data_IF_798612934970
#
_entry.id   IF_798612934970
#
_cell.length_a   1.000
_cell.length_b   1.000
_cell.length_c   1.000
_cell.angle_alpha   90.00
_cell.angle_beta   90.00
_cell.angle_gamma   90.00
#
_symmetry.space_group_name_H-M   'P 1'
#
loop_
_entity.id
_entity.type
_entity.pdbx_description
1 polymer ?
#
# COMPACT_ATOMS: atom_id res chain seq x y z
N UNK A 1 -15.41 -11.84 47.82
CA UNK A 1 -14.36 -11.63 46.99
C UNK A 1 -14.49 -11.04 45.41
N UNK A 2 -13.69 -10.08 45.64
CA UNK A 2 -13.79 -8.79 44.55
C UNK A 2 -12.48 -9.66 43.18
N UNK A 3 -13.39 -10.30 42.19
CA UNK A 3 -12.63 -10.60 41.59
C UNK A 3 -13.29 -11.70 40.41
N UNK A 4 -14.38 -11.11 39.41
CA UNK A 4 -15.04 -11.68 38.50
C UNK A 4 -15.02 -11.57 37.64
N UNK A 5 -13.94 -10.53 36.74
CA UNK A 5 -13.66 -10.54 35.24
C UNK A 5 -12.28 -11.15 35.01
N UNK A 6 -12.00 -12.46 35.54
CA UNK A 6 -10.86 -13.27 35.16
C UNK A 6 -9.75 -12.51 35.08
N UNK A 7 -8.89 -12.65 36.52
CA UNK A 7 -8.06 -11.70 36.67
C UNK A 7 -6.99 -12.81 35.95
N UNK A 8 -6.45 -12.26 34.52
CA UNK A 8 -5.19 -12.91 34.21
C UNK A 8 -4.10 -11.80 34.83
N UNK A 9 -2.94 -12.39 35.58
CA UNK A 9 -2.02 -11.63 36.42
C UNK A 9 -1.01 -11.39 35.40
N UNK A 10 -0.93 -9.82 35.17
CA UNK A 10 0.18 -9.29 34.13
C UNK A 10 1.81 -9.15 34.43
N UNK A 11 2.01 -10.46 34.94
CA UNK A 11 3.17 -11.09 35.79
C UNK A 11 3.61 -12.34 34.61
N UNK A 12 5.04 -11.95 33.84
CA UNK A 12 5.25 -13.22 33.06
C UNK A 12 6.01 -14.26 33.82
N UNK A 13 5.41 -15.54 33.77
CA UNK A 13 6.05 -16.66 34.46
C UNK A 13 6.90 -17.52 33.41
N UNK A 14 7.82 -18.03 34.29
CA UNK A 14 9.00 -19.15 33.49
C UNK A 14 8.79 -19.71 32.18
N UNK A 15 7.17 -20.20 32.38
CA UNK A 15 6.93 -21.33 31.33
C UNK A 15 6.21 -21.01 29.86
N UNK A 16 6.28 -19.38 30.13
CA UNK A 16 4.67 -18.57 28.90
C UNK A 16 6.08 -17.87 28.30
N UNK A 17 7.30 -18.02 28.88
CA UNK A 17 8.51 -17.10 28.37
C UNK A 17 9.28 -17.98 27.87
N UNK A 18 10.02 -17.59 26.13
CA UNK A 18 11.04 -17.96 25.80
C UNK A 18 11.99 -18.15 26.64
N UNK A 19 13.15 -18.77 26.49
CA UNK A 19 14.99 -19.82 26.96
C UNK A 19 15.74 -17.90 27.02
N UNK A 20 16.04 -17.67 28.04
CA UNK A 20 17.12 -16.58 27.80
C UNK A 20 18.62 -16.85 26.87
N UNK A 21 18.53 -17.94 26.83
CA UNK A 21 19.84 -18.54 25.95
C UNK A 21 19.32 -19.67 24.84
N UNK A 22 18.60 -19.02 23.63
CA UNK A 22 18.03 -20.14 22.43
C UNK A 22 19.32 -20.70 21.57
N UNK A 23 19.15 -21.14 20.98
CA UNK A 23 20.06 -22.32 20.27
C UNK A 23 20.24 -21.12 19.08
N UNK A 24 21.87 -20.92 18.65
CA UNK A 24 21.93 -20.62 17.39
C UNK A 24 20.95 -20.69 15.93
N UNK A 25 20.54 -19.58 16.04
CA UNK A 25 19.63 -19.54 14.65
C UNK A 25 20.29 -20.15 12.97
N UNK A 26 19.42 -21.16 12.38
CA UNK A 26 19.94 -21.25 10.85
C UNK A 26 19.06 -20.48 10.24
N UNK A 27 19.65 -19.31 9.63
CA UNK A 27 18.71 -18.70 8.64
C UNK A 27 18.73 -18.92 7.50
N UNK A 28 18.01 -19.09 6.38
CA UNK A 28 17.85 -19.40 4.98
C UNK A 28 18.50 -18.50 4.65
N UNK A 29 18.93 -18.47 3.30
CA UNK A 29 19.78 -17.56 2.54
C UNK A 29 18.94 -17.07 1.71
N UNK A 30 19.33 -16.24 1.05
CA UNK A 30 18.17 -15.06 0.34
C UNK A 30 18.16 -15.59 -0.37
N UNK A 31 17.25 -14.66 -1.60
CA UNK A 31 16.50 -15.28 -3.13
C UNK A 31 18.11 -15.50 -4.33
N UNK A 32 19.28 -14.85 -4.00
CA UNK A 32 19.93 -14.81 -5.20
C UNK A 32 21.18 -15.83 -4.48
N UNK A 33 20.53 -16.71 -3.47
CA UNK A 33 21.76 -17.63 -2.77
C UNK A 33 21.89 -18.99 -3.81
N UNK A 34 22.44 -18.54 -5.11
CA UNK A 34 22.70 -19.37 -5.91
C UNK A 34 24.16 -19.86 -6.27
N UNK A 35 24.33 -20.69 -6.92
CA UNK A 35 25.48 -21.42 -7.55
C UNK A 35 25.83 -21.61 -9.12
N UNK A 36 24.83 -21.51 -9.64
CA UNK A 36 24.58 -21.05 -11.24
C UNK A 36 23.57 -20.37 -11.49
N UNK A 37 23.80 -19.90 -12.92
CA UNK A 37 23.09 -18.62 -13.34
C UNK A 37 22.43 -17.30 -12.29
N UNK A 38 23.58 -16.92 -11.98
CA UNK A 38 23.15 -16.17 -11.03
C UNK A 38 24.51 -14.88 -11.14
N UNK A 39 24.31 -14.30 -12.11
CA UNK A 39 25.37 -13.27 -12.56
C UNK A 39 24.81 -12.13 -12.11
N UNK A 40 26.08 -11.41 -11.85
CA UNK A 40 25.88 -9.76 -11.28
C UNK A 40 24.85 -8.80 -12.26
N UNK A 41 25.30 -8.62 -13.26
CA UNK A 41 24.61 -7.69 -14.81
C UNK A 41 22.91 -7.50 -14.58
N UNK A 42 22.53 -9.28 -14.28
CA UNK A 42 20.65 -9.09 -14.31
C UNK A 42 19.96 -9.07 -12.94
N UNK A 43 21.16 -8.91 -11.90
CA UNK A 43 20.51 -7.91 -10.58
C UNK A 43 20.44 -6.63 -10.42
N UNK A 44 21.40 -6.08 -10.70
CA UNK A 44 22.03 -4.70 -10.78
C UNK A 44 21.22 -3.77 -11.16
N UNK A 45 20.04 -3.35 -10.62
CA UNK A 45 18.99 -2.28 -10.84
C UNK A 45 19.46 -1.46 -10.48
N UNK A 46 20.58 -1.10 -10.21
CA UNK A 46 21.22 0.62 -9.71
C UNK A 46 22.01 0.84 -11.23
N UNK A 47 21.89 -0.49 -12.15
CA UNK A 47 22.68 0.01 -13.69
C UNK A 47 21.50 0.31 -14.39
N UNK A 48 20.24 0.15 -13.98
CA UNK A 48 19.39 0.10 -15.08
C UNK A 48 18.37 1.32 -14.94
N UNK A 49 18.89 2.05 -13.68
CA UNK A 49 18.57 3.77 -13.45
C UNK A 49 19.05 4.69 -15.01
N UNK A 50 18.12 4.39 -16.16
CA UNK A 50 18.16 5.57 -17.04
C UNK A 50 18.07 6.96 -16.90
N UNK A 51 18.66 7.92 -17.47
CA UNK A 51 17.95 9.12 -17.23
C UNK A 51 16.44 9.97 -17.08
N UNK A 52 16.41 10.59 -16.30
CA UNK A 52 14.75 11.17 -17.04
C UNK A 52 14.58 11.62 -18.47
N UNK A 53 13.30 11.34 -18.82
CA UNK A 53 12.50 11.35 -19.91
C UNK A 53 12.11 12.98 -20.14
N UNK A 54 13.17 13.84 -20.73
CA UNK A 54 12.54 15.13 -20.98
C UNK A 54 11.47 14.87 -22.36
N UNK A 55 10.51 15.71 -21.49
CA UNK A 55 9.36 15.94 -22.34
C UNK A 55 8.58 17.23 -23.34
N UNK A 56 9.15 18.29 -22.37
CA UNK A 56 9.68 19.52 -23.18
C UNK A 56 11.28 19.78 -22.81
N UNK A 57 11.39 20.88 -24.10
CA UNK A 57 12.68 21.21 -23.86
C UNK A 57 12.30 22.75 -25.16
N UNK A 58 12.75 24.08 -24.44
CA UNK A 58 12.28 25.70 -25.60
C UNK A 58 13.01 25.34 -26.33
N UNK A 59 14.25 24.72 -26.18
CA UNK A 59 15.84 24.42 -27.31
C UNK A 59 15.89 23.59 -28.13
N UNK A 60 15.33 22.53 -27.31
CA UNK A 60 15.32 21.07 -28.40
C UNK A 60 14.36 21.36 -29.34
N UNK A 61 14.25 21.14 -30.76
CA UNK A 61 13.32 20.86 -31.80
C UNK A 61 12.36 19.44 -31.09
N UNK A 62 11.79 19.47 -30.10
CA UNK A 62 11.18 18.21 -29.93
C UNK A 62 9.96 17.83 -30.27
N UNK A 63 9.71 17.53 -31.43
CA UNK A 63 7.99 17.30 -31.73
C UNK A 63 7.28 16.88 -30.56
N UNK A 64 6.37 17.26 -30.27
CA UNK A 64 5.25 17.40 -29.41
C UNK A 64 4.79 16.08 -30.12
N UNK A 65 4.46 14.85 -29.20
CA UNK A 65 3.63 13.62 -29.66
C UNK A 65 2.32 14.50 -29.88
N UNK A 66 2.30 14.65 -31.84
CA UNK A 66 0.96 14.94 -32.06
C UNK A 66 -0.24 14.51 -31.40
N UNK A 67 -1.43 15.31 -31.11
CA UNK A 67 -2.37 14.71 -30.12
C UNK A 67 -2.96 13.36 -30.24
N UNK A 68 -2.48 12.34 -29.49
CA UNK A 68 -2.77 11.23 -29.62
C UNK A 68 -4.25 10.86 -29.33
N UNK A 69 -5.06 11.52 -29.80
CA UNK A 69 -6.75 11.37 -28.93
C UNK A 69 -6.98 9.68 -29.03
N UNK A 70 -6.28 9.02 -28.41
CA UNK A 70 -7.57 8.16 -28.09
C UNK A 70 -8.46 8.52 -26.86
N UNK A 71 -9.37 8.71 -27.34
CA UNK A 71 -10.65 9.01 -26.89
C UNK A 71 -11.23 7.61 -26.86
N UNK A 72 -11.05 7.13 -25.68
CA UNK A 72 -11.37 5.86 -25.18
C UNK A 72 -12.67 6.85 -24.28
N UNK A 73 -13.93 7.03 -24.77
CA UNK A 73 -15.06 7.07 -24.11
C UNK A 73 -15.01 5.63 -23.95
N UNK A 74 -14.45 4.80 -22.58
CA UNK A 74 -14.91 3.76 -21.58
C UNK A 74 -15.82 4.24 -20.44
N UNK A 75 -17.11 4.22 -21.37
CA UNK A 75 -18.26 4.66 -20.79
C UNK A 75 -18.60 3.46 -19.98
N UNK A 76 -17.96 3.53 -18.44
CA UNK A 76 -17.89 3.26 -17.36
C UNK A 76 -17.58 4.43 -16.18
N UNK A 77 -18.36 5.34 -15.43
CA UNK A 77 -18.27 5.41 -13.94
C UNK A 77 -17.34 6.17 -13.39
N UNK A 78 -16.39 6.88 -14.38
CA UNK A 78 -15.27 7.54 -14.00
C UNK A 78 -15.93 9.17 -13.47
N UNK A 79 -15.75 9.59 -11.90
CA UNK A 79 -16.55 10.55 -11.93
C UNK A 79 -15.66 11.94 -11.90
N UNK A 80 -14.42 11.83 -12.25
CA UNK A 80 -13.62 12.64 -12.84
C UNK A 80 -13.47 13.00 -14.30
N UNK A 81 -14.59 13.60 -14.73
CA UNK A 81 -14.21 14.27 -15.86
C UNK A 81 -14.07 15.05 -16.48
N UNK A 82 -12.20 15.47 -16.01
CA UNK A 82 -11.61 16.62 -15.83
C UNK A 82 -11.44 16.63 -17.34
N UNK A 83 -11.53 17.66 -18.33
CA UNK A 83 -10.77 17.96 -19.94
C UNK A 83 -9.16 17.66 -19.77
N UNK A 84 -8.37 17.96 -18.31
CA UNK A 84 -7.44 17.68 -18.70
C UNK A 84 -7.01 16.25 -17.90
N UNK A 85 -5.87 15.99 -18.55
CA UNK A 85 -5.29 14.57 -17.97
C UNK A 85 -5.27 14.90 -16.60
N UNK A 86 -5.65 13.91 -15.53
CA UNK A 86 -4.87 14.15 -13.54
C UNK A 86 -4.35 13.15 -13.66
N UNK A 87 -3.17 13.20 -12.56
CA UNK A 87 -2.20 12.27 -12.68
C UNK A 87 -2.42 11.05 -11.35
N UNK A 88 -2.76 10.06 -11.80
CA UNK A 88 -2.89 9.27 -11.44
C UNK A 88 -4.59 9.17 -11.45
N UNK A 89 -5.54 7.94 -10.33
CA UNK A 89 -6.94 7.83 -10.08
C UNK A 89 -7.11 8.44 -8.82
N UNK A 90 -7.70 8.88 -8.37
CA UNK A 90 -8.69 9.53 -7.47
C UNK A 90 -9.01 8.18 -6.50
N UNK A 91 -8.41 8.01 -4.83
CA UNK A 91 -8.79 7.18 -4.48
C UNK A 91 -9.89 8.00 -3.15
N UNK A 92 -10.63 7.12 -2.93
CA UNK A 92 -11.74 7.36 -1.93
C UNK A 92 -11.54 6.30 -0.92
N UNK A 93 -11.57 7.09 0.75
CA UNK A 93 -11.67 5.63 1.91
C UNK A 93 -12.76 5.26 2.00
N UNK A 94 -12.93 4.06 2.80
CA UNK A 94 -14.11 3.64 3.03
C UNK A 94 -14.35 3.31 4.26
N UNK A 95 -15.27 3.57 5.40
CA UNK A 95 -15.00 3.35 6.41
C UNK A 95 -15.11 1.60 6.86
N UNK A 96 -14.27 1.12 7.75
CA UNK A 96 -14.46 -0.45 7.97
C UNK A 96 -15.26 -0.52 9.72
N UNK A 97 -16.30 -0.90 9.73
CA UNK A 97 -17.14 -0.50 11.63
C UNK A 97 -16.89 -2.04 11.82
N UNK A 98 -15.64 -2.94 11.43
CA UNK A 98 -15.33 -4.01 12.42
C UNK A 98 -14.71 -3.91 13.62
N UNK A 99 -13.43 -2.76 13.40
CA UNK A 99 -12.49 -2.75 14.55
C UNK A 99 -13.00 -1.14 15.05
N UNK A 100 -14.27 -0.81 15.07
CA UNK A 100 -14.73 0.28 15.51
C UNK A 100 -15.30 0.51 17.13
N UNK A 101 -15.11 0.79 17.82
CA UNK A 101 -15.84 0.82 19.82
C UNK A 101 -16.68 0.76 18.91
N UNK A 102 -17.33 0.32 20.08
CA UNK A 102 -19.28 0.10 19.88
C UNK A 102 -19.96 1.17 19.63
N UNK A 103 -19.69 2.40 20.67
CA UNK A 103 -20.09 3.56 20.41
C UNK A 103 -20.22 4.18 19.38
N UNK A 104 -19.05 4.21 18.25
CA UNK A 104 -19.18 4.98 16.91
C UNK A 104 -19.79 3.66 16.38
N UNK A 105 -19.33 2.58 15.68
CA UNK A 105 -19.84 1.53 15.16
C UNK A 105 -21.86 1.52 15.27
N UNK A 106 -22.16 1.68 16.23
CA UNK A 106 -23.65 1.61 15.91
C UNK A 106 -24.18 2.81 15.91
N UNK A 107 -23.57 4.05 15.92
CA UNK A 107 -23.79 5.66 15.60
C UNK A 107 -24.75 5.78 14.20
N UNK A 108 -25.84 6.21 14.49
CA UNK A 108 -26.72 6.11 13.68
C UNK A 108 -26.11 7.21 12.72
N UNK A 109 -25.56 8.38 13.38
CA UNK A 109 -25.43 9.98 12.63
C UNK A 109 -23.87 9.55 11.55
N UNK A 110 -23.37 8.55 12.15
CA UNK A 110 -21.65 8.18 11.37
C UNK A 110 -22.35 7.19 10.06
N UNK A 111 -23.59 5.97 9.99
CA UNK A 111 -24.04 5.42 9.35
C UNK A 111 -24.67 6.73 8.07
N UNK A 112 -25.57 7.11 8.57
CA UNK A 112 -26.19 8.32 7.89
C UNK A 112 -25.20 8.99 6.97
N UNK A 113 -23.99 9.44 7.35
CA UNK A 113 -23.23 10.14 6.52
C UNK A 113 -21.58 9.36 5.84
N UNK A 114 -21.88 8.16 6.01
CA UNK A 114 -21.43 7.13 5.21
C UNK A 114 -22.00 7.69 3.79
N UNK A 115 -23.11 7.63 3.06
CA UNK A 115 -24.02 7.90 2.08
C UNK A 115 -23.28 8.92 0.95
N UNK A 116 -22.81 10.38 2.26
CA UNK A 116 -21.87 11.44 1.66
C UNK A 116 -20.75 10.75 1.35
N UNK A 117 -20.15 9.68 1.65
CA UNK A 117 -18.87 9.60 1.20
C UNK A 117 -18.60 9.35 0.03
N UNK A 118 -19.27 9.06 -0.94
CA UNK A 118 -19.47 8.40 -2.22
C UNK A 118 -19.87 9.80 -3.28
N UNK A 119 -19.95 10.80 -2.55
CA UNK A 119 -20.52 11.92 -3.42
C UNK A 119 -18.68 12.40 -4.28
#
# INVERSE_FOLDING_TARGET
MLYNDGYDDCLRFPEEMSTRNPPLPNLPGGVYHKISDNYYYERDARRTVEPPVVTYDATAKMALPGPHVKVMILTLTSRFSSVAPLPGAGYQWKRNSVDELSQTKDDQSLKYLERYDSM
#
